data_IF_023589948137
#
_entry.id   IF_023589948137
#
_cell.length_a   1.000
_cell.length_b   1.000
_cell.length_c   1.000
_cell.angle_alpha   90.00
_cell.angle_beta   90.00
_cell.angle_gamma   90.00
#
_symmetry.space_group_name_H-M   'P 1'
#
loop_
_entity.id
_entity.type
_entity.pdbx_description
1 polymer ?
#
# COMPACT_ATOMS: atom_id res chain seq x y z
N UNK A 1 16.43 0.63 22.38
CA UNK A 1 16.93 -0.06 21.19
C UNK A 1 15.54 -1.20 20.81
N UNK A 2 14.96 -1.74 21.15
CA UNK A 2 13.60 -1.92 20.87
C UNK A 2 12.16 -1.27 20.55
N UNK A 3 12.73 -0.33 20.73
CA UNK A 3 11.08 0.65 20.94
C UNK A 3 11.51 1.63 19.27
N UNK A 4 12.62 1.95 18.48
CA UNK A 4 12.74 2.06 17.51
C UNK A 4 12.57 1.36 15.97
N UNK A 5 13.23 0.51 16.96
CA UNK A 5 13.00 -0.73 16.17
C UNK A 5 11.45 -1.32 15.93
N UNK A 6 10.81 -1.40 16.85
CA UNK A 6 9.39 -1.53 16.73
C UNK A 6 8.52 -0.29 15.88
N UNK A 7 9.25 0.95 15.93
CA UNK A 7 8.30 2.26 15.24
C UNK A 7 9.05 1.72 13.83
N UNK A 8 10.18 1.59 13.53
CA UNK A 8 10.62 1.27 11.76
C UNK A 8 10.14 -0.07 11.44
N UNK A 9 9.95 -1.17 12.31
CA UNK A 9 8.59 -2.33 12.02
C UNK A 9 7.31 -1.57 11.67
N UNK A 10 6.59 -1.41 12.65
CA UNK A 10 5.16 -0.47 12.68
C UNK A 10 5.19 0.21 11.40
N UNK A 11 6.27 1.21 10.81
CA UNK A 11 6.26 1.91 9.46
C UNK A 11 6.40 1.81 8.41
N UNK A 12 7.26 -0.39 8.40
CA UNK A 12 7.21 -0.81 7.31
C UNK A 12 5.92 -1.68 7.07
N UNK A 13 5.56 -1.94 7.96
CA UNK A 13 4.36 -3.05 7.87
C UNK A 13 3.21 -2.00 6.92
N UNK A 14 3.24 -0.49 7.29
CA UNK A 14 1.88 0.33 6.89
C UNK A 14 2.44 0.39 5.56
N UNK A 15 3.76 0.91 5.28
CA UNK A 15 4.18 1.04 3.82
C UNK A 15 4.04 0.03 2.68
N UNK A 16 4.28 -1.36 3.22
CA UNK A 16 4.21 -2.89 2.12
C UNK A 16 2.64 -2.66 1.91
N UNK A 17 1.69 -2.57 2.90
CA UNK A 17 0.68 -2.90 2.91
C UNK A 17 -0.72 -1.90 1.65
N UNK A 18 -0.49 -1.16 2.29
CA UNK A 18 -0.77 0.55 1.38
C UNK A 18 -0.50 -0.06 -0.20
N UNK A 19 0.30 -0.40 -0.71
CA UNK A 19 0.28 -0.96 -2.08
C UNK A 19 -0.67 -1.96 -2.85
N UNK A 20 -0.33 -2.83 -2.13
CA UNK A 20 -1.41 -4.20 -1.82
C UNK A 20 -2.56 -3.47 -1.54
N UNK A 21 -3.40 -2.46 -0.63
CA UNK A 21 -4.72 -2.44 -0.91
C UNK A 21 -5.12 -1.56 -2.37
N UNK A 22 -4.15 -0.65 -3.02
CA UNK A 22 -4.66 -0.01 -4.07
C UNK A 22 -4.53 -1.15 -5.41
N UNK A 23 -3.53 -1.79 -5.37
CA UNK A 23 -3.63 -3.22 -6.20
C UNK A 23 -5.01 -3.95 -6.20
N UNK A 24 -5.43 -4.64 -4.91
CA UNK A 24 -6.80 -5.25 -4.68
C UNK A 24 -7.95 -4.57 -4.97
N UNK A 25 -8.01 -2.70 -4.70
CA UNK A 25 -8.84 -2.27 -4.90
C UNK A 25 -8.95 -1.85 -6.67
N UNK A 26 -7.63 -1.80 -7.93
CA UNK A 26 -7.69 -1.42 -8.87
C UNK A 26 -8.17 -2.84 -9.71
N UNK A 27 -8.00 -4.15 -8.80
CA UNK A 27 -8.32 -5.63 -9.71
C UNK A 27 -9.67 -5.57 -9.98
N UNK A 28 -10.57 -4.58 -9.40
CA UNK A 28 -11.87 -4.64 -9.46
C UNK A 28 -12.41 -4.34 -10.74
N UNK A 29 -11.51 -3.12 -11.13
CA UNK A 29 -11.73 -2.19 -12.39
C UNK A 29 -11.03 -3.29 -13.23
N UNK A 30 -9.59 -4.04 -13.27
CA UNK A 30 -9.23 -4.11 -14.16
C UNK A 30 -10.35 -5.55 -14.50
N UNK A 31 -11.34 -6.35 -13.36
CA UNK A 31 -11.57 -7.79 -13.72
C UNK A 31 -13.01 -7.17 -14.64
N UNK A 32 -13.51 -6.17 -14.47
CA UNK A 32 -14.47 -5.80 -15.57
C UNK A 32 -14.64 -5.48 -16.68
N UNK A 33 -12.98 -5.00 -16.72
CA UNK A 33 -13.10 -4.60 -18.35
C UNK A 33 -12.34 -5.83 -19.26
N UNK A 34 -13.57 -6.03 -20.05
CA UNK A 34 -13.85 -7.43 -20.65
C UNK A 34 -12.52 -6.83 -22.18
N UNK A 35 -12.52 -5.36 -22.48
CA UNK A 35 -11.63 -5.22 -23.71
C UNK A 35 -10.16 -5.44 -23.30
N UNK A 36 -9.26 -5.83 -22.54
CA UNK A 36 -8.33 -6.48 -21.96
C UNK A 36 -8.23 -7.41 -21.61
N UNK A 37 -7.11 -7.99 -22.77
CA UNK A 37 -6.96 -9.62 -22.94
C UNK A 37 -6.08 -10.00 -21.52
N UNK A 38 -6.70 -10.81 -21.05
CA UNK A 38 -5.93 -11.36 -19.54
C UNK A 38 -5.60 -12.78 -20.09
N UNK A 39 -4.38 -12.84 -20.47
CA UNK A 39 -3.37 -13.83 -20.86
C UNK A 39 -3.79 -14.65 -19.31
N UNK A 40 -4.23 -14.89 -17.89
CA UNK A 40 -3.96 -15.66 -17.09
C UNK A 40 -5.42 -15.28 -16.09
N UNK A 41 -6.23 -15.83 -15.96
CA UNK A 41 -7.30 -15.72 -15.45
C UNK A 41 -7.98 -17.02 -14.00
N UNK A 42 -7.38 -16.77 -12.62
CA UNK A 42 -7.21 -17.63 -11.51
C UNK A 42 -9.00 -17.11 -11.12
N UNK A 43 -10.10 -16.41 -11.08
CA UNK A 43 -11.00 -16.60 -10.75
C UNK A 43 -12.20 -16.07 -12.11
N UNK A 44 -12.95 -17.19 -12.14
CA UNK A 44 -13.81 -17.56 -13.16
C UNK A 44 -14.98 -16.38 -12.83
N UNK A 45 -15.34 -16.69 -11.79
CA UNK A 45 -16.95 -16.09 -11.61
C UNK A 45 -16.83 -14.25 -11.05
N UNK A 46 -17.04 -13.35 -11.77
CA UNK A 46 -17.12 -12.14 -11.54
C UNK A 46 -18.09 -11.69 -10.26
N UNK A 47 -18.95 -12.49 -9.71
CA UNK A 47 -19.41 -12.20 -8.48
C UNK A 47 -18.26 -12.19 -7.67
N UNK A 48 -18.12 -13.50 -7.23
CA UNK A 48 -17.28 -14.09 -6.20
C UNK A 48 -15.56 -13.46 -6.36
N UNK A 49 -15.34 -12.75 -7.42
CA UNK A 49 -14.15 -12.31 -7.86
C UNK A 49 -14.35 -10.78 -6.90
N UNK A 50 -15.63 -9.85 -7.19
CA UNK A 50 -15.85 -9.05 -6.91
C UNK A 50 -16.29 -8.70 -4.97
N UNK A 51 -16.49 -9.81 -4.59
CA UNK A 51 -16.66 -10.06 -2.91
C UNK A 51 -15.43 -10.54 -2.14
N UNK A 52 -14.67 -11.33 -2.91
CA UNK A 52 -13.30 -11.77 -1.60
C UNK A 52 -12.23 -10.44 -2.39
N UNK A 53 -12.54 -9.41 -3.56
CA UNK A 53 -11.56 -8.80 -4.11
C UNK A 53 -11.77 -7.34 -2.59
N UNK A 54 -13.28 -7.08 -2.59
CA UNK A 54 -14.15 -5.93 -1.32
C UNK A 54 -13.84 -6.47 -0.16
N UNK A 55 -14.08 -7.83 0.49
CA UNK A 55 -13.61 -8.78 1.45
C UNK A 55 -11.83 -8.34 1.96
N UNK A 56 -11.13 -8.68 0.93
CA UNK A 56 -9.73 -8.59 1.13
C UNK A 56 -9.52 -7.27 1.23
N UNK A 57 -9.69 -6.04 0.81
CA UNK A 57 -9.51 -4.71 0.63
C UNK A 57 -10.30 -4.03 1.93
N UNK A 58 -11.60 -4.66 2.78
CA UNK A 58 -12.01 -4.30 4.10
C UNK A 58 -10.84 -4.17 4.88
N UNK A 59 -10.16 -6.18 5.13
CA UNK A 59 -9.39 -6.62 6.35
C UNK A 59 -8.03 -5.74 6.08
N UNK A 60 -7.51 -5.24 5.04
CA UNK A 60 -6.03 -4.48 5.17
C UNK A 60 -6.28 -3.47 5.06
N UNK A 61 -7.36 -2.55 4.95
CA UNK A 61 -7.47 -1.35 5.30
C UNK A 61 -7.87 -1.26 6.54
N UNK A 62 -8.76 -2.43 7.85
CA UNK A 62 -8.79 -2.21 9.17
C UNK A 62 -7.60 -2.43 9.62
N UNK A 63 -6.69 -3.10 9.08
CA UNK A 63 -5.38 -3.84 9.50
C UNK A 63 -4.37 -2.37 9.82
N UNK A 64 -4.61 -1.46 8.21
CA UNK A 64 -3.92 -0.42 8.59
C UNK A 64 -4.29 0.47 9.45
N UNK A 65 -5.34 0.87 10.03
CA UNK A 65 -5.99 1.78 10.13
C UNK A 65 -6.00 1.40 11.92
N UNK A 66 -6.04 0.25 12.40
CA UNK A 66 -5.56 -0.24 13.79
C UNK A 66 -4.45 -0.19 13.85
N UNK A 67 -3.42 -0.25 13.14
CA UNK A 67 -2.12 -0.43 13.50
C UNK A 67 -1.66 0.79 13.34
N UNK A 68 -2.06 1.77 12.86
CA UNK A 68 -1.91 3.69 12.85
C UNK A 68 -2.56 3.95 14.04
N UNK A 69 -3.61 3.44 14.66
CA UNK A 69 -4.41 4.59 15.53
C UNK A 69 -4.33 3.89 16.75
N UNK A 70 -4.25 2.27 17.21
CA UNK A 70 -3.93 1.76 18.45
C UNK A 70 -2.53 1.99 19.27
N UNK A 71 -1.93 2.33 18.86
CA UNK A 71 -0.72 2.73 19.47
C UNK A 71 -1.05 4.74 20.25
N UNK A 72 -1.51 5.13 19.62
CA UNK A 72 -2.52 6.59 20.08
C UNK A 72 -2.76 6.42 21.31
N UNK A 73 -3.44 5.08 21.14
CA UNK A 73 -4.94 5.10 21.99
C UNK A 73 -4.20 4.54 23.77
N UNK A 74 -3.19 3.53 23.02
CA UNK A 74 -2.11 3.33 24.01
C UNK A 74 -1.18 4.22 24.70
N UNK A 75 -1.12 5.37 24.09
CA UNK A 75 -0.58 6.23 24.77
C UNK A 75 0.77 6.27 24.10
N UNK A 76 1.07 5.76 22.99
CA UNK A 76 2.11 5.76 22.02
C UNK A 76 2.00 6.78 20.90
N UNK A 77 1.97 7.94 20.91
CA UNK A 77 1.26 8.77 20.12
C UNK A 77 2.99 8.93 19.22
N UNK A 78 3.69 8.92 19.70
CA UNK A 78 5.25 8.87 18.51
C UNK A 78 5.38 7.69 17.17
N UNK A 79 4.79 6.55 17.61
CA UNK A 79 4.74 5.46 16.96
C UNK A 79 3.76 5.39 15.61
N UNK A 80 2.72 6.10 16.36
CA UNK A 80 1.48 6.62 15.30
C UNK A 80 1.66 7.91 14.60
N UNK A 81 2.31 8.33 14.78
CA UNK A 81 3.08 9.54 14.06
C UNK A 81 3.84 8.82 12.71
N UNK A 82 5.00 8.04 13.32
CA UNK A 82 6.04 8.03 12.45
C UNK A 82 5.44 6.74 11.87
N UNK A 83 4.00 5.94 11.87
CA UNK A 83 3.74 4.90 10.99
C UNK A 83 3.10 5.92 9.51
N UNK A 84 2.49 6.95 9.78
CA UNK A 84 1.79 7.81 8.97
C UNK A 84 3.44 8.51 8.17
N UNK A 85 4.11 9.61 8.51
CA UNK A 85 4.89 10.38 8.44
C UNK A 85 6.31 9.46 7.39
N UNK A 86 6.85 7.91 7.88
CA UNK A 86 7.84 7.70 7.42
C UNK A 86 7.15 7.28 5.78
N UNK A 87 5.99 6.41 5.50
CA UNK A 87 6.06 5.86 4.06
C UNK A 87 5.68 7.29 3.71
N UNK A 88 4.81 8.35 3.90
CA UNK A 88 4.97 9.70 3.13
C UNK A 88 6.09 10.17 3.15
N UNK A 89 7.16 10.54 3.93
CA UNK A 89 8.67 10.51 3.63
C UNK A 89 9.06 9.94 2.64
N UNK A 90 9.47 8.92 2.45
CA UNK A 90 10.06 7.72 1.89
C UNK A 90 9.63 7.77 0.33
N UNK A 91 8.12 7.89 0.32
CA UNK A 91 7.63 8.13 -0.96
C UNK A 91 7.83 9.40 -1.57
N UNK A 92 7.90 10.45 -0.65
CA UNK A 92 8.79 12.00 -1.69
C UNK A 92 10.01 11.62 -2.42
N UNK A 93 10.80 10.87 -1.32
CA UNK A 93 12.37 11.00 -1.81
C UNK A 93 12.26 9.62 -2.72
N UNK A 94 11.51 8.90 -3.09
CA UNK A 94 11.30 7.88 -3.74
C UNK A 94 10.99 8.76 -5.26
N UNK A 95 10.09 9.44 -5.52
CA UNK A 95 9.53 10.14 -6.31
C UNK A 95 10.73 11.20 -6.68
N UNK A 96 11.19 11.80 -6.08
CA UNK A 96 12.55 13.02 -5.92
C UNK A 96 13.92 12.23 -7.00
N UNK A 97 13.99 10.78 -6.29
CA UNK A 97 15.45 9.76 -7.30
C UNK A 97 14.34 9.32 -8.51
N UNK A 98 13.33 8.92 -8.77
CA UNK A 98 12.46 8.51 -10.13
C UNK A 98 12.53 9.83 -10.71
N UNK A 99 12.47 10.77 -10.60
CA UNK A 99 12.34 12.25 -11.76
C UNK A 99 13.73 12.75 -12.16
N UNK A 100 14.76 12.67 -10.77
CA UNK A 100 16.47 12.67 -11.25
C UNK A 100 16.77 11.72 -12.30
N UNK A 101 17.11 10.49 -12.17
CA UNK A 101 16.62 9.28 -12.57
C UNK A 101 16.34 9.54 -14.06
N UNK A 102 14.90 9.39 -14.09
CA UNK A 102 14.17 9.92 -15.65
C UNK A 102 14.86 11.19 -16.48
N UNK A 103 15.23 12.34 -16.09
CA UNK A 103 15.59 13.22 -16.27
C UNK A 103 17.34 13.23 -17.21
N UNK A 104 18.18 11.93 -16.01
CA UNK A 104 19.13 11.48 -16.86
C UNK A 104 19.35 10.62 -18.01
N UNK A 105 18.00 9.81 -18.26
CA UNK A 105 18.38 8.75 -19.22
C UNK A 105 17.37 9.79 -20.34
N UNK A 106 16.87 10.66 -20.34
CA UNK A 106 15.87 11.54 -20.91
C UNK A 106 17.27 12.35 -21.96
N UNK A 107 18.48 12.60 -21.04
CA UNK A 107 19.46 13.40 -21.78
C UNK A 107 20.81 12.51 -22.37
N UNK A 108 20.57 11.59 -22.13
CA UNK A 108 21.52 10.46 -22.87
C UNK A 108 20.77 9.45 -23.72
N UNK A 109 19.40 9.83 -24.41
CA UNK A 109 18.76 9.29 -25.78
C UNK A 109 18.70 10.44 -26.76
#
# INVERSE_FOLDING_TARGET
MSEFFNILVAMTNVAMTIPYMFLAGAFISFKRRDEIEKPFVVFKSKGVTIFLTIVVTAVVGFANLFSIIEPAIGGDVAKTIWSIAGPIFFSIVALALFARYEKNVKKDN
#
